data_IF_518054759099
#
_entry.id   IF_518054759099
#
_cell.length_a   1.000
_cell.length_b   1.000
_cell.length_c   1.000
_cell.angle_alpha   90.00
_cell.angle_beta   90.00
_cell.angle_gamma   90.00
#
_symmetry.space_group_name_H-M   'P 1'
#
loop_
_entity.id
_entity.type
_entity.pdbx_description
1 polymer ?
#
# COMPACT_ATOMS: atom_id res chain seq x y z
N UNK A 1 -5.56 1.49 6.66
CA UNK A 1 -4.39 1.14 6.09
C UNK A 1 -3.36 2.14 7.39
N UNK A 2 -3.37 3.03 7.61
CA UNK A 2 -2.16 3.80 8.35
C UNK A 2 -3.10 3.55 9.75
N UNK A 3 -4.00 3.36 9.80
CA UNK A 3 -4.18 2.96 11.08
C UNK A 3 -4.16 1.45 11.58
N UNK A 4 -4.22 0.79 10.61
CA UNK A 4 -3.26 -0.66 10.68
C UNK A 4 -1.76 -0.58 11.05
N UNK A 5 -1.37 0.19 10.41
CA UNK A 5 0.20 0.11 10.34
C UNK A 5 0.73 0.67 11.95
N UNK A 6 -0.13 1.21 12.44
CA UNK A 6 0.12 2.10 13.48
C UNK A 6 -0.31 1.03 14.70
N UNK A 7 -1.27 0.05 14.62
CA UNK A 7 -1.50 -0.86 15.57
C UNK A 7 -0.68 -2.36 15.11
N UNK A 8 0.04 -2.65 14.45
CA UNK A 8 1.18 -4.34 14.34
C UNK A 8 2.37 -3.09 15.35
N UNK A 9 2.61 -1.59 15.56
CA UNK A 9 3.47 -1.69 16.37
C UNK A 9 3.15 -1.84 18.00
N UNK A 10 1.74 -2.19 18.35
CA UNK A 10 1.23 -2.46 19.96
C UNK A 10 0.66 -3.56 19.63
N UNK A 11 0.41 -4.48 19.22
CA UNK A 11 0.06 -6.04 19.13
C UNK A 11 0.92 -6.97 19.41
N UNK A 12 0.41 -7.30 19.76
CA UNK A 12 0.71 -8.97 20.84
C UNK A 12 1.68 -9.66 19.05
N UNK A 13 2.66 -10.33 19.38
CA UNK A 13 3.60 -11.03 18.27
C UNK A 13 3.32 -12.07 17.94
N UNK A 14 2.30 -12.58 18.37
CA UNK A 14 0.82 -13.47 17.81
C UNK A 14 -0.15 -13.35 17.57
N UNK A 15 0.02 -12.50 17.27
CA UNK A 15 -1.30 -11.19 16.19
C UNK A 15 -0.50 -10.30 15.07
N UNK A 16 0.46 -10.32 15.03
CA UNK A 16 1.21 -8.97 14.02
C UNK A 16 1.07 -10.03 12.89
N UNK A 17 1.27 -11.54 12.60
CA UNK A 17 1.06 -12.39 11.76
C UNK A 17 0.11 -11.83 10.78
N UNK A 18 -1.24 -12.29 11.49
CA UNK A 18 -2.49 -12.02 10.87
C UNK A 18 -3.19 -10.44 10.65
N UNK A 19 -2.57 -9.43 11.07
CA UNK A 19 -2.53 -7.93 11.13
C UNK A 19 -1.85 -7.70 9.54
N UNK A 20 -0.25 -8.14 9.35
CA UNK A 20 0.65 -7.66 8.25
C UNK A 20 -0.19 -8.76 6.90
N UNK A 21 -0.84 -9.55 7.00
CA UNK A 21 -1.64 -10.39 6.14
C UNK A 21 -2.94 -9.22 6.14
N UNK A 22 -3.42 -9.05 6.80
CA UNK A 22 -4.71 -7.75 6.40
C UNK A 22 -4.28 -6.57 5.75
N UNK A 23 -3.13 -6.34 6.35
CA UNK A 23 -2.48 -4.94 5.82
C UNK A 23 -1.74 -4.61 4.44
N UNK A 24 -1.22 -6.01 4.04
CA UNK A 24 -0.42 -6.63 2.52
C UNK A 24 -2.19 -6.43 1.34
N UNK A 25 -3.09 -7.22 1.77
CA UNK A 25 -4.13 -7.71 0.94
C UNK A 25 -4.82 -5.58 1.14
N UNK A 26 -4.42 -5.29 1.89
CA UNK A 26 -5.41 -3.63 1.82
C UNK A 26 -4.81 -2.68 1.25
N UNK A 27 -3.00 -3.18 1.09
CA UNK A 27 -2.17 -2.18 0.18
C UNK A 27 -2.25 -2.93 -1.46
N UNK A 28 -2.00 -4.25 -1.55
CA UNK A 28 -2.24 -4.41 -2.64
C UNK A 28 -3.68 -4.25 -3.67
N UNK A 29 -4.79 -3.82 -2.73
CA UNK A 29 -6.38 -3.42 -3.45
C UNK A 29 -5.65 -1.76 -3.68
N UNK A 30 -4.89 -0.65 -2.89
CA UNK A 30 -4.79 -0.22 -3.15
C UNK A 30 -4.19 0.51 -4.27
N UNK A 31 -3.20 -0.47 -4.41
CA UNK A 31 -1.74 0.00 -5.39
C UNK A 31 -3.27 -0.24 -6.97
N UNK A 32 -3.83 -1.50 -7.13
CA UNK A 32 -4.33 -1.75 -8.59
C UNK A 32 -5.10 -0.84 -8.57
N UNK A 33 -5.47 -0.37 -7.35
CA UNK A 33 -6.82 0.94 -7.76
C UNK A 33 -6.42 1.92 -8.52
N UNK A 34 -5.04 2.53 -8.29
CA UNK A 34 -4.07 3.37 -8.57
C UNK A 34 -3.78 3.27 -9.43
N UNK A 35 -3.64 1.89 -10.27
CA UNK A 35 -3.00 1.74 -11.35
C UNK A 35 -4.07 1.57 -12.43
N UNK A 36 -4.81 1.18 -12.00
CA UNK A 36 -6.19 1.44 -12.81
C UNK A 36 -6.60 2.79 -13.51
N UNK A 37 -6.99 3.87 -12.21
CA UNK A 37 -6.89 4.77 -12.51
C UNK A 37 -5.43 5.63 -13.36
N UNK A 38 -4.51 5.21 -12.96
CA UNK A 38 -3.33 6.18 -14.02
C UNK A 38 -3.62 5.68 -15.41
N UNK A 39 -4.07 4.30 -15.67
CA UNK A 39 -3.71 3.82 -17.04
C UNK A 39 -5.19 4.03 -17.59
N UNK A 40 -5.48 4.66 -16.80
CA UNK A 40 -7.34 5.64 -17.91
C UNK A 40 -6.82 6.88 -17.91
N UNK A 41 -5.95 7.32 -17.51
CA UNK A 41 -5.67 8.53 -17.24
C UNK A 41 -4.32 8.73 -18.43
N UNK A 42 -3.91 7.43 -18.49
CA UNK A 42 -2.89 7.82 -19.62
C UNK A 42 -1.44 8.47 -18.83
N UNK A 43 -1.57 8.32 -17.75
CA UNK A 43 0.31 8.56 -17.22
C UNK A 43 1.35 8.25 -17.92
N UNK A 44 2.00 8.89 -18.41
CA UNK A 44 3.72 8.21 -18.71
C UNK A 44 4.53 7.35 -17.74
N UNK A 45 4.23 7.77 -16.38
CA UNK A 45 4.88 7.84 -15.19
C UNK A 45 4.32 6.34 -14.68
N UNK A 46 3.50 5.48 -14.64
CA UNK A 46 2.72 4.44 -14.71
C UNK A 46 3.66 3.36 -14.25
N UNK A 47 4.23 2.66 -15.67
CA UNK A 47 5.80 1.97 -15.66
C UNK A 47 6.75 2.36 -14.11
N UNK A 48 7.18 3.17 -13.81
CA UNK A 48 7.75 3.90 -12.72
C UNK A 48 7.07 3.49 -11.67
N UNK A 49 5.84 4.01 -11.64
CA UNK A 49 5.07 3.37 -10.09
C UNK A 49 4.62 2.27 -9.67
N UNK A 50 4.25 1.27 -10.60
CA UNK A 50 4.47 -0.09 -10.42
C UNK A 50 5.34 -0.87 -9.82
N UNK A 51 6.38 0.36 -10.24
CA UNK A 51 8.36 -0.67 -9.82
C UNK A 51 8.15 -0.62 -8.52
N UNK A 52 7.74 0.96 -8.03
CA UNK A 52 7.67 0.99 -6.78
C UNK A 52 6.66 0.57 -5.73
N UNK A 53 5.29 -0.04 -6.26
CA UNK A 53 3.86 -0.78 -5.83
C UNK A 53 4.88 -2.20 -5.50
N UNK A 54 5.42 -2.98 -7.18
CA UNK A 54 6.21 -4.09 -6.38
C UNK A 54 7.54 -3.75 -4.63
N UNK A 55 8.03 -2.89 -5.26
CA UNK A 55 9.05 -2.71 -4.14
C UNK A 55 8.67 -2.91 -2.74
N UNK A 56 7.21 -2.37 -2.53
CA UNK A 56 6.92 -2.00 -1.25
C UNK A 56 5.64 -3.37 -1.19
N UNK A 57 5.36 -4.20 -2.04
CA UNK A 57 4.50 -5.60 -2.00
C UNK A 57 5.62 -6.50 -1.54
N UNK A 58 6.71 -6.68 -2.20
CA UNK A 58 7.83 -7.09 -2.04
C UNK A 58 8.79 -7.72 -0.63
N UNK A 59 8.58 -6.02 0.03
CA UNK A 59 8.85 -5.94 1.27
C UNK A 59 8.10 -6.74 2.54
N UNK A 60 6.51 -6.75 2.18
CA UNK A 60 5.60 -7.02 3.11
C UNK A 60 5.59 -8.46 2.51
N UNK A 61 5.39 -8.67 1.56
CA UNK A 61 5.18 -10.15 1.59
C UNK A 61 6.76 -11.33 2.25
N UNK A 62 7.72 -10.51 1.76
CA UNK A 62 8.99 -10.87 2.75
C UNK A 62 8.91 -11.32 4.24
N UNK A 63 8.00 -10.34 4.85
CA UNK A 63 8.14 -10.33 6.33
C UNK A 63 7.11 -11.21 6.55
N UNK A 64 5.78 -11.73 6.12
CA UNK A 64 4.76 -12.78 6.05
C UNK A 64 5.48 -13.86 7.02
N UNK A 65 6.68 -15.07 6.28
CA UNK A 65 6.93 -15.72 6.38
C UNK A 65 7.28 -15.91 7.55
N UNK A 66 8.61 -14.89 8.21
CA UNK A 66 9.31 -14.55 9.00
C UNK A 66 7.88 -14.37 10.42
N UNK A 67 7.32 -13.97 9.91
CA UNK A 67 5.71 -13.00 11.00
C UNK A 67 5.42 -14.67 11.74
N UNK A 68 4.78 -15.36 10.43
CA UNK A 68 3.86 -16.88 10.70
C UNK A 68 4.72 -17.44 11.32
N UNK A 69 6.05 -17.39 11.84
CA UNK A 69 7.23 -18.14 12.89
C UNK A 69 7.08 -17.69 14.42
N UNK A 70 6.49 -16.14 14.19
CA UNK A 70 6.69 -15.44 15.42
C UNK A 70 7.96 -14.69 15.40
N UNK A 71 8.54 -14.90 14.13
CA UNK A 71 10.06 -13.42 13.81
C UNK A 71 8.93 -12.22 13.71
N UNK A 72 8.54 -11.51 14.24
CA UNK A 72 7.62 -9.75 14.11
C UNK A 72 8.92 -8.65 13.51
N UNK A 73 10.56 -8.93 13.69
CA UNK A 73 11.02 -7.87 13.84
C UNK A 73 10.98 -6.83 12.19
N UNK A 74 11.04 -7.52 11.08
CA UNK A 74 10.72 -7.09 10.25
C UNK A 74 9.73 -6.64 9.74
N UNK A 75 8.40 -7.07 10.34
CA UNK A 75 7.05 -6.76 10.07
C UNK A 75 7.15 -5.35 10.65
N UNK A 76 7.12 -5.36 12.09
CA UNK A 76 7.42 -4.32 12.90
C UNK A 76 7.93 -2.90 11.94
N UNK A 77 9.56 -3.14 11.69
CA UNK A 77 9.99 -2.38 10.85
C UNK A 77 9.39 -1.59 9.88
N UNK A 78 8.96 -3.12 8.92
CA UNK A 78 8.10 -2.16 7.93
C UNK A 78 7.14 -1.66 8.29
N UNK A 79 6.42 -1.94 8.93
CA UNK A 79 5.14 -1.30 9.81
C UNK A 79 5.50 0.18 10.00
N UNK A 80 7.12 0.74 11.09
CA UNK A 80 7.30 2.31 10.77
C UNK A 80 7.58 2.91 10.34
N UNK A 81 7.96 2.21 9.06
CA UNK A 81 8.62 3.23 7.76
C UNK A 81 7.32 3.33 7.07
N UNK A 82 6.66 2.84 6.91
CA UNK A 82 5.55 2.44 5.39
C UNK A 82 4.76 3.75 6.01
N UNK A 83 4.43 4.26 6.62
CA UNK A 83 3.23 5.99 6.80
C UNK A 83 3.98 6.38 6.32
N UNK A 84 5.34 7.07 6.15
CA UNK A 84 6.48 8.18 5.83
C UNK A 84 6.25 7.84 4.36
N UNK A 85 6.72 6.59 3.57
CA UNK A 85 6.88 5.95 2.21
C UNK A 85 5.55 6.33 1.85
N UNK A 86 4.37 6.15 2.38
CA UNK A 86 2.83 6.24 1.74
C UNK A 86 2.58 8.05 1.58
N UNK A 87 2.35 8.44 2.80
CA UNK A 87 2.34 10.02 2.81
C UNK A 87 2.91 10.62 1.43
N UNK A 88 4.10 10.41 1.43
CA UNK A 88 5.17 10.88 0.40
C UNK A 88 4.40 10.63 -1.16
N UNK A 89 4.46 9.25 -1.10
CA UNK A 89 3.13 8.53 -2.55
C UNK A 89 2.11 9.36 -3.35
N UNK A 90 1.35 9.04 -1.93
CA UNK A 90 -0.32 9.62 -2.57
C UNK A 90 -0.13 11.27 -2.98
N UNK A 91 0.65 12.01 -1.86
CA UNK A 91 0.60 13.73 -2.03
C UNK A 91 1.20 13.73 -3.77
N UNK A 92 2.33 13.13 -4.13
CA UNK A 92 2.68 13.09 -5.57
C UNK A 92 1.54 12.66 -6.27
N UNK A 93 1.25 11.37 -6.26
CA UNK A 93 -0.33 11.14 -7.41
C UNK A 93 -1.52 11.56 -7.43
N UNK A 94 -1.87 12.17 -6.03
CA UNK A 94 -2.67 13.25 -5.96
C UNK A 94 -2.70 14.46 -7.19
N UNK A 95 -1.30 14.53 -7.10
CA UNK A 95 -0.85 16.33 -7.88
C UNK A 95 -1.42 16.30 -9.77
N UNK A 96 -1.18 14.62 -9.88
CA UNK A 96 -1.15 14.30 -11.20
C UNK A 96 -2.04 13.40 -12.11
N UNK A 97 -2.92 12.84 -11.33
CA UNK A 97 -4.21 12.76 -11.00
C UNK A 97 -5.30 13.68 -11.50
N UNK A 98 -6.20 13.82 -12.15
CA UNK A 98 -6.83 14.47 -12.42
C UNK A 98 -8.09 14.75 -11.46
N UNK A 99 -8.42 15.49 -11.16
CA UNK A 99 -9.41 15.67 -9.93
C UNK A 99 -11.10 15.89 -10.33
N UNK A 100 -11.33 14.58 -10.45
CA UNK A 100 -12.65 14.33 -10.64
C UNK A 100 -13.60 15.55 -10.21
N UNK A 101 -14.45 16.24 -11.00
CA UNK A 101 -15.00 17.46 -10.41
C UNK A 101 -16.40 16.73 -9.70
N UNK A 102 -16.88 15.12 -9.54
CA UNK A 102 -17.79 14.70 -9.15
C UNK A 102 -18.30 13.49 -8.17
N UNK A 103 -16.77 12.85 -8.49
CA UNK A 103 -16.61 11.59 -7.18
C UNK A 103 -17.75 10.23 -8.00
N UNK A 104 -17.45 10.39 -9.01
CA UNK A 104 -18.20 9.14 -9.39
C UNK A 104 -17.73 8.88 -11.06
N UNK A 105 -17.71 7.45 -10.90
CA UNK A 105 -16.88 7.05 -12.47
C UNK A 105 -17.69 6.99 -13.29
N UNK A 106 -17.04 8.38 -14.80
CA UNK A 106 -17.82 8.34 -15.73
C UNK A 106 -18.02 7.38 -16.34
N UNK A 107 -19.30 7.07 -17.13
CA UNK A 107 -20.27 6.31 -17.53
C UNK A 107 -20.11 6.60 -19.01
N UNK A 108 -18.98 5.75 -20.09
CA UNK A 108 -18.97 6.23 -21.12
C UNK A 108 -20.57 5.65 -21.90
N UNK A 109 -20.54 6.82 -22.83
CA UNK A 109 -21.26 6.81 -24.08
C UNK A 109 -21.01 6.22 -25.59
#
# INVERSE_FOLDING_TARGET
MFDTLARLMQLPDAQVAVELVELTEAIEFEFRMEDERMDAAGLSCLQSQREWHARVLGALHRALPPAAMGNVRDARRIAAALPIYLTDHFASIEAVLPIDPTGSPATRH
#
